data_IF_436860100054
#
_entry.id   IF_436860100054
#
_cell.length_a   1.000
_cell.length_b   1.000
_cell.length_c   1.000
_cell.angle_alpha   90.00
_cell.angle_beta   90.00
_cell.angle_gamma   90.00
#
_symmetry.space_group_name_H-M   'P 1'
#
loop_
_entity.id
_entity.type
_entity.pdbx_description
1 polymer ?
#
# COMPACT_ATOMS: atom_id res chain seq x y z
N UNK A 1 -19.35 6.69 14.53
CA UNK A 1 -19.19 6.72 12.84
C UNK A 1 -19.20 5.51 12.08
N UNK A 2 -19.47 4.92 11.70
CA UNK A 2 -18.34 3.62 11.10
C UNK A 2 -17.31 3.70 10.09
N UNK A 3 -15.77 3.36 11.20
CA UNK A 3 -14.55 3.67 10.92
C UNK A 3 -14.23 3.07 9.56
N UNK A 4 -14.49 2.17 8.95
CA UNK A 4 -14.44 1.61 7.46
C UNK A 4 -15.02 2.43 6.71
N UNK A 5 -15.63 3.60 7.17
CA UNK A 5 -16.26 4.92 6.16
C UNK A 5 -15.34 6.43 6.15
N UNK A 6 -15.52 6.33 7.40
CA UNK A 6 -14.65 7.69 7.64
C UNK A 6 -13.34 7.77 8.05
N UNK A 7 -12.82 7.17 8.15
CA UNK A 7 -10.99 7.15 8.13
C UNK A 7 -10.64 6.81 6.45
N UNK A 8 -10.96 6.04 5.82
CA UNK A 8 -10.77 5.91 4.28
C UNK A 8 -11.45 7.45 3.50
N UNK A 9 -12.05 7.80 3.64
CA UNK A 9 -12.48 8.86 3.09
C UNK A 9 -11.78 10.39 3.56
N UNK A 10 -11.40 10.67 4.65
CA UNK A 10 -10.70 11.45 5.04
C UNK A 10 -9.03 11.38 4.44
N UNK A 11 -8.02 10.43 4.89
CA UNK A 11 -7.41 10.11 4.25
C UNK A 11 -7.07 10.44 2.52
N UNK A 12 -8.49 9.98 1.99
CA UNK A 12 -8.10 10.04 0.93
C UNK A 12 -8.49 11.24 0.16
N UNK A 13 -8.87 12.27 1.15
CA UNK A 13 -9.34 13.46 0.57
C UNK A 13 -8.39 14.29 0.94
N UNK A 14 -7.81 14.29 2.15
CA UNK A 14 -6.41 14.62 2.44
C UNK A 14 -5.53 14.68 1.90
N UNK A 15 -4.88 13.39 0.89
CA UNK A 15 -4.09 12.93 -0.16
C UNK A 15 -4.12 13.90 -1.13
N UNK A 16 -5.57 13.53 -1.44
CA UNK A 16 -5.95 14.01 -3.43
C UNK A 16 -5.56 15.75 -2.73
N UNK A 17 -5.94 16.60 -1.70
CA UNK A 17 -5.97 18.21 -1.63
C UNK A 17 -4.15 18.32 -1.65
N UNK A 18 -3.05 17.45 -0.87
CA UNK A 18 -1.89 17.07 -1.25
C UNK A 18 -1.19 17.58 -2.62
N UNK A 19 -2.05 16.38 -3.33
CA UNK A 19 -1.41 16.28 -4.78
C UNK A 19 -2.19 17.65 -5.89
N UNK A 20 -3.28 18.00 -5.23
CA UNK A 20 -3.42 18.72 -6.06
C UNK A 20 -3.05 19.86 -5.82
N UNK A 21 -2.94 20.07 -4.55
CA UNK A 21 -1.60 21.54 -4.26
C UNK A 21 -0.49 21.52 -5.10
N UNK A 22 0.01 20.45 -5.00
CA UNK A 22 1.58 20.31 -5.81
C UNK A 22 1.14 20.58 -7.36
N UNK A 23 0.00 19.96 -8.15
CA UNK A 23 0.02 20.00 -9.14
C UNK A 23 -0.76 21.37 -9.38
N UNK A 24 -1.42 21.77 -9.23
CA UNK A 24 -2.31 23.27 -9.43
C UNK A 24 -1.59 24.61 -9.21
N UNK A 25 -0.88 24.28 -8.04
CA UNK A 25 -0.34 25.45 -7.54
C UNK A 25 0.93 25.38 -7.29
N UNK A 26 1.78 23.98 -7.00
CA UNK A 26 3.70 24.23 -7.49
C UNK A 26 3.76 23.98 -9.00
N UNK A 27 2.46 23.39 -9.76
CA UNK A 27 3.21 23.28 -11.27
C UNK A 27 4.18 22.32 -11.06
N UNK A 28 3.97 21.20 -10.49
CA UNK A 28 4.92 19.86 -10.20
C UNK A 28 4.07 19.03 -10.76
N UNK A 29 4.25 17.53 -11.41
CA UNK A 29 3.43 16.58 -11.59
C UNK A 29 4.12 14.86 -11.09
N UNK A 30 2.96 14.42 -10.88
CA UNK A 30 3.05 13.44 -10.35
C UNK A 30 4.00 11.94 -10.43
N UNK A 31 5.09 11.87 -9.92
CA UNK A 31 6.38 11.41 -10.21
C UNK A 31 7.31 12.14 -10.35
N UNK A 32 7.59 13.25 -10.83
CA UNK A 32 8.48 13.99 -10.71
C UNK A 32 9.42 14.38 -9.36
N UNK A 33 10.49 15.00 -10.07
CA UNK A 33 11.56 15.03 -8.47
C UNK A 33 10.70 16.13 -7.17
N UNK A 34 10.12 17.36 -8.04
CA UNK A 34 9.52 18.48 -7.47
C UNK A 34 8.29 17.79 -6.57
N UNK A 35 7.37 16.97 -7.64
CA UNK A 35 6.38 16.33 -6.71
C UNK A 35 6.39 15.44 -5.73
N UNK A 36 7.41 14.64 -5.70
CA UNK A 36 8.30 13.81 -4.80
C UNK A 36 8.23 14.37 -3.34
N UNK A 37 9.27 15.59 -3.55
CA UNK A 37 9.87 16.26 -2.71
C UNK A 37 9.41 17.00 -2.15
N UNK A 38 8.19 17.56 -3.05
CA UNK A 38 7.16 18.57 -2.26
C UNK A 38 5.86 17.67 -1.48
N UNK A 39 5.52 16.59 -1.64
CA UNK A 39 4.81 15.08 -1.18
C UNK A 39 5.32 14.77 0.30
N UNK A 40 6.54 15.17 0.53
CA UNK A 40 7.02 14.32 1.87
C UNK A 40 6.12 15.11 3.21
N UNK A 41 5.94 16.18 3.39
CA UNK A 41 5.89 16.35 4.37
C UNK A 41 4.24 16.31 5.01
N UNK A 42 3.35 16.71 4.05
CA UNK A 42 2.39 16.09 3.71
C UNK A 42 1.55 14.65 3.81
N UNK A 43 2.35 13.93 3.28
CA UNK A 43 2.36 12.27 3.70
C UNK A 43 2.23 11.84 4.60
N UNK A 44 3.90 12.46 5.39
CA UNK A 44 4.35 12.45 6.67
C UNK A 44 3.43 12.74 7.60
N UNK A 45 2.96 13.94 7.77
CA UNK A 45 1.71 14.49 8.23
C UNK A 45 0.22 13.18 8.36
N UNK A 46 -0.02 13.26 7.23
CA UNK A 46 -1.40 12.19 7.16
C UNK A 46 -0.90 10.69 7.93
N UNK A 47 0.60 10.05 7.50
CA UNK A 47 1.04 9.12 8.36
C UNK A 47 1.09 8.61 9.83
N UNK A 48 1.18 10.38 10.58
CA UNK A 48 1.09 10.51 12.07
C UNK A 48 -0.11 10.25 12.55
N UNK A 49 -0.55 11.27 11.27
CA UNK A 49 -2.29 11.20 11.96
C UNK A 49 -3.23 9.93 11.60
N UNK A 50 -2.59 9.04 10.60
CA UNK A 50 -3.07 7.78 10.87
C UNK A 50 -2.62 6.53 12.10
N UNK A 51 -1.48 6.66 12.40
CA UNK A 51 -0.44 6.57 13.38
C UNK A 51 -1.29 6.83 14.60
N UNK A 52 -1.76 8.23 14.65
CA UNK A 52 -2.91 8.25 16.46
C UNK A 52 -3.62 7.88 16.06
N UNK A 53 -4.94 7.93 14.67
CA UNK A 53 -6.11 7.25 14.96
C UNK A 53 -6.42 5.61 15.38
N UNK A 54 -4.90 5.17 14.64
CA UNK A 54 -5.28 3.66 15.00
C UNK A 54 -4.68 3.63 16.30
N UNK A 55 -3.77 4.79 17.05
CA UNK A 55 -3.93 4.61 18.70
C UNK A 55 -5.17 4.50 19.67
N UNK A 56 -5.80 5.61 18.58
CA UNK A 56 -7.09 6.34 19.24
C UNK A 56 -8.29 4.71 19.06
N UNK A 57 -8.32 4.54 18.25
CA UNK A 57 -9.46 3.19 17.41
C UNK A 57 -9.10 1.97 17.94
N UNK A 58 -8.21 1.65 18.19
CA UNK A 58 -7.80 0.29 18.70
C UNK A 58 -8.19 -0.57 17.67
N UNK A 59 -8.12 -0.86 16.44
CA UNK A 59 -8.33 -1.67 15.49
C UNK A 59 -7.65 -2.55 15.65
N UNK A 60 -8.78 -3.79 15.90
CA UNK A 60 -8.01 -5.28 16.10
C UNK A 60 -8.81 -6.23 14.61
N UNK A 61 -8.26 -7.26 14.77
CA UNK A 61 -8.61 -8.16 13.77
C UNK A 61 -9.47 -8.91 14.79
N UNK A 62 -10.88 -10.09 13.85
CA UNK A 62 -11.39 -11.29 15.14
C UNK A 62 -10.22 -12.07 16.05
N UNK A 63 -10.41 -12.79 17.29
CA UNK A 63 -9.12 -13.29 17.91
C UNK A 63 -8.83 -14.36 17.23
N UNK A 64 -7.69 -14.78 16.90
CA UNK A 64 -6.72 -15.91 16.10
C UNK A 64 -5.55 -15.86 16.05
N UNK A 65 -4.73 -17.50 15.95
CA UNK A 65 -3.29 -17.22 16.44
C UNK A 65 -2.43 -16.37 15.15
N UNK A 66 -1.71 -16.15 14.85
CA UNK A 66 -0.73 -16.16 13.37
C UNK A 66 -0.50 -17.08 13.23
N UNK A 67 -1.08 -17.68 11.74
CA UNK A 67 -0.53 -18.88 11.01
C UNK A 67 0.80 -18.92 10.43
N UNK A 68 1.41 -17.99 10.33
CA UNK A 68 3.10 -18.14 9.60
C UNK A 68 3.43 -16.54 9.35
N UNK A 69 4.43 -16.20 8.74
CA UNK A 69 4.96 -15.37 8.28
C UNK A 69 5.87 -15.74 7.13
N UNK A 70 6.70 -16.70 6.85
CA UNK A 70 7.88 -17.66 5.81
C UNK A 70 7.24 -16.87 4.50
N UNK A 71 5.99 -17.23 4.18
CA UNK A 71 5.98 -17.45 3.31
C UNK A 71 5.57 -15.92 2.40
N UNK A 72 5.67 -14.81 3.59
CA UNK A 72 6.28 -13.40 3.04
C UNK A 72 7.80 -12.98 2.36
N UNK A 73 8.24 -14.19 3.00
CA UNK A 73 9.49 -14.01 2.12
C UNK A 73 9.56 -13.84 0.64
N UNK A 74 8.78 -14.56 0.04
CA UNK A 74 8.37 -14.57 -1.46
C UNK A 74 8.04 -13.81 -2.27
N UNK A 75 7.28 -12.64 -1.95
CA UNK A 75 7.50 -11.08 -2.79
C UNK A 75 8.73 -10.07 -2.46
N UNK A 76 8.65 -10.40 -0.93
CA UNK A 76 9.65 -9.66 -0.20
C UNK A 76 11.25 -9.74 -0.21
N UNK A 77 11.81 -10.98 -0.71
CA UNK A 77 12.80 -10.98 -0.66
C UNK A 77 13.57 -10.52 -2.45
N UNK A 78 12.58 -10.35 -3.52
CA UNK A 78 12.76 -9.43 -4.72
C UNK A 78 12.60 -8.48 -4.31
N UNK A 79 11.84 -7.71 -3.87
CA UNK A 79 11.23 -6.62 -3.94
C UNK A 79 12.69 -5.35 -2.65
N UNK A 80 13.01 -6.39 -1.80
CA UNK A 80 14.17 -5.59 -1.21
C UNK A 80 15.29 -6.33 -1.77
N UNK A 81 15.69 -7.14 -2.56
CA UNK A 81 16.69 -7.41 -3.73
C UNK A 81 16.67 -5.81 -4.85
N UNK A 82 15.64 -5.66 -5.53
CA UNK A 82 15.36 -4.67 -5.95
C UNK A 82 15.59 -3.67 -5.61
N UNK A 83 15.25 -3.23 -4.64
CA UNK A 83 15.62 -1.46 -3.70
C UNK A 83 16.72 -1.59 -3.26
N UNK A 84 17.42 -2.78 -3.05
CA UNK A 84 19.13 -2.38 -2.57
C UNK A 84 19.72 -1.99 -3.52
N UNK A 85 19.03 -2.91 -4.90
CA UNK A 85 19.77 -2.27 -6.16
C UNK A 85 20.25 -1.18 -6.52
N UNK A 86 18.10 -0.21 -6.63
CA UNK A 86 18.05 1.00 -6.96
C UNK A 86 19.08 2.07 -5.79
N UNK A 87 19.04 1.60 -4.33
CA UNK A 87 20.13 2.11 -3.54
C UNK A 87 21.58 2.06 -3.68
N UNK A 88 22.17 1.00 -4.21
CA UNK A 88 23.34 1.01 -4.70
C UNK A 88 24.15 1.61 -5.89
N UNK A 89 22.80 1.95 -6.97
CA UNK A 89 23.10 2.26 -8.65
C UNK A 89 22.71 3.46 -8.33
N UNK A 90 21.72 4.37 -7.32
CA UNK A 90 20.93 5.57 -7.77
C UNK A 90 21.64 6.72 -6.45
N UNK A 91 22.47 5.79 -5.37
CA UNK A 91 23.39 6.61 -3.59
C UNK A 91 23.63 7.93 -4.12
N UNK A 92 23.07 9.16 -3.72
CA UNK A 92 23.64 10.43 -3.39
C UNK A 92 23.05 10.96 -2.26
N UNK A 93 23.97 11.91 -1.89
CA UNK A 93 23.83 12.47 -0.72
C UNK A 93 22.77 13.90 -0.74
N UNK A 94 22.09 13.57 -1.18
CA UNK A 94 20.62 14.52 -1.94
C UNK A 94 19.40 14.55 -1.34
N UNK A 95 18.57 15.47 -1.44
CA UNK A 95 17.25 15.22 -1.06
C UNK A 95 16.46 14.67 -1.60
N UNK A 96 16.68 14.84 -2.85
CA UNK A 96 16.02 14.20 -4.61
C UNK A 96 16.26 12.99 -4.02
N UNK A 97 17.44 12.53 -3.67
CA UNK A 97 17.25 10.81 -3.38
C UNK A 97 16.61 10.28 -2.32
N UNK A 98 16.83 10.98 -1.11
CA UNK A 98 16.03 10.80 -0.08
C UNK A 98 14.44 10.75 -0.20
N UNK A 99 13.99 12.12 -0.23
CA UNK A 99 12.68 12.24 -0.97
C UNK A 99 11.67 11.14 -0.93
N UNK A 100 11.87 10.62 -2.20
CA UNK A 100 11.38 8.91 -2.48
C UNK A 100 11.21 7.84 -1.68
N UNK A 101 12.32 7.86 -0.83
CA UNK A 101 12.19 6.61 0.16
C UNK A 101 11.60 7.38 1.34
N UNK A 102 11.72 8.09 2.14
CA UNK A 102 11.07 8.82 3.17
C UNK A 102 9.48 8.82 2.44
N UNK A 103 9.11 9.39 1.37
CA UNK A 103 7.89 9.30 0.72
C UNK A 103 6.88 7.80 0.92
N UNK A 104 7.88 6.79 0.39
CA UNK A 104 7.50 5.27 0.25
C UNK A 104 7.59 5.09 1.43
N UNK A 105 7.94 4.98 2.31
CA UNK A 105 8.09 4.73 3.61
C UNK A 105 6.37 5.35 5.14
N UNK A 106 5.94 7.07 4.40
CA UNK A 106 5.05 7.75 5.18
C UNK A 106 3.67 7.02 4.22
N UNK A 107 3.75 6.97 2.91
CA UNK A 107 2.56 6.27 2.35
C UNK A 107 2.42 4.97 2.74
N UNK A 108 3.32 3.98 2.33
CA UNK A 108 3.10 2.27 3.17
C UNK A 108 2.47 2.59 4.57
N UNK A 109 2.81 3.65 4.98
CA UNK A 109 2.53 3.30 6.64
C UNK A 109 1.25 3.58 6.84
N UNK A 110 0.73 5.06 6.44
CA UNK A 110 -0.44 5.55 6.16
C UNK A 110 -1.74 5.12 5.65
N UNK A 111 -1.38 4.02 4.48
CA UNK A 111 -2.22 3.44 3.67
C UNK A 111 -2.69 2.12 4.29
N UNK A 112 -1.38 1.50 4.68
CA UNK A 112 -1.62 0.13 5.35
C UNK A 112 -2.00 0.43 7.00
N UNK A 113 -2.20 1.14 7.78
CA UNK A 113 -2.61 1.78 8.69
C UNK A 113 -4.04 1.78 8.76
N UNK A 114 -4.64 2.05 7.48
CA UNK A 114 -5.69 3.09 7.51
C UNK A 114 -6.78 1.66 6.29
N UNK A 115 -5.97 1.32 5.37
CA UNK A 115 -6.99 0.27 4.84
C UNK A 115 -7.02 -1.20 5.00
N UNK A 116 -5.64 -1.32 6.13
CA UNK A 116 -5.82 -2.73 6.07
C UNK A 116 -6.49 -3.17 7.52
N UNK A 117 -5.41 -1.84 8.56
CA UNK A 117 -5.84 -2.15 9.98
C UNK A 117 -6.78 -1.56 10.29
N UNK A 118 -7.19 -0.56 10.00
CA UNK A 118 -8.92 -0.13 10.10
C UNK A 118 -9.97 -0.53 8.99
N UNK A 119 -10.11 -0.55 7.93
CA UNK A 119 -11.57 -0.64 7.33
C UNK A 119 -11.10 -2.22 7.37
N UNK A 120 -9.96 -2.69 6.88
CA UNK A 120 -10.45 -4.14 6.81
C UNK A 120 -10.87 -4.99 8.30
N UNK A 121 -10.22 -4.60 9.34
CA UNK A 121 -10.24 -5.12 10.96
C UNK A 121 -12.08 -4.41 11.20
N UNK A 122 -12.81 -3.40 10.40
CA UNK A 122 -14.27 -3.15 10.80
C UNK A 122 -14.97 -3.67 9.75
N UNK A 123 -14.49 -4.21 8.82
CA UNK A 123 -15.44 -4.79 7.73
C UNK A 123 -15.64 -6.15 8.25
N UNK A 124 -14.24 -7.01 9.05
CA UNK A 124 -14.54 -8.40 9.20
C UNK A 124 -15.60 -8.60 10.75
N UNK A 125 -15.73 -7.55 11.11
CA UNK A 125 -16.79 -7.36 11.99
C UNK A 125 -18.22 -7.16 12.01
N UNK A 126 -18.43 -6.92 10.21
CA UNK A 126 -20.24 -6.54 9.46
C UNK A 126 -19.90 -7.45 8.57
N UNK A 127 -18.89 -7.98 8.35
CA UNK A 127 -19.24 -9.10 6.90
C UNK A 127 -18.18 -10.21 6.97
N UNK A 128 -19.19 -11.44 6.25
CA UNK A 128 -17.66 -12.94 6.29
C UNK A 128 -16.42 -12.27 5.30
N UNK A 129 -14.90 -12.98 6.02
CA UNK A 129 -14.01 -12.71 5.78
C UNK A 129 -14.02 -12.59 4.14
N UNK A 130 -14.05 -13.42 3.16
CA UNK A 130 -13.99 -12.96 1.89
C UNK A 130 -14.76 -11.64 1.29
N UNK A 131 -15.78 -11.71 1.67
CA UNK A 131 -16.45 -9.99 1.93
C UNK A 131 -15.57 -8.77 2.22
N UNK A 132 -15.19 -8.90 3.17
CA UNK A 132 -14.29 -7.83 4.13
C UNK A 132 -13.04 -7.26 3.07
N UNK A 133 -12.21 -8.70 2.81
CA UNK A 133 -11.28 -8.97 1.60
C UNK A 133 -11.30 -8.00 0.45
N UNK A 134 -12.74 -8.54 -0.48
CA UNK A 134 -12.84 -8.09 -1.49
C UNK A 134 -13.45 -6.03 -1.37
N UNK A 135 -13.90 -5.78 -0.58
CA UNK A 135 -14.51 -4.32 -0.19
C UNK A 135 -13.04 -3.80 0.27
N UNK A 136 -12.40 -4.11 1.22
CA UNK A 136 -11.13 -3.62 1.62
C UNK A 136 -10.15 -3.45 0.87
N UNK A 137 -10.51 -4.17 -0.34
CA UNK A 137 -9.06 -4.30 -1.68
C UNK A 137 -9.75 -3.32 -2.56
N UNK A 138 -10.88 -3.12 -2.78
CA UNK A 138 -12.04 -2.26 -3.59
C UNK A 138 -11.30 -0.59 -2.95
N UNK A 139 -11.84 -0.49 -1.97
CA UNK A 139 -11.79 0.87 -1.51
C UNK A 139 -10.43 1.57 -1.27
N UNK A 140 -9.50 0.36 -1.03
CA UNK A 140 -8.19 0.91 -1.42
C UNK A 140 -7.25 1.07 -2.87
N UNK A 141 -7.79 0.05 -3.77
CA UNK A 141 -7.77 0.43 -5.25
C UNK A 141 -8.36 2.22 -5.64
N UNK A 142 -9.65 2.46 -5.06
CA UNK A 142 -10.52 3.80 -5.35
C UNK A 142 -9.26 4.77 -5.10
N UNK A 143 -8.81 4.55 -4.15
CA UNK A 143 -8.13 5.81 -3.61
C UNK A 143 -6.75 6.11 -4.50
N UNK A 144 -6.16 5.75 -5.34
CA UNK A 144 -5.88 5.81 -6.30
C UNK A 144 -6.08 6.87 -7.20
N UNK A 145 -7.33 6.80 -7.13
CA UNK A 145 -8.20 8.06 -8.10
C UNK A 145 -7.68 9.44 -8.28
N UNK A 146 -7.24 10.01 -6.48
CA UNK A 146 -6.56 10.89 -6.62
C UNK A 146 -5.71 11.20 -7.49
N UNK A 147 -4.74 10.24 -7.36
CA UNK A 147 -2.89 10.51 -8.51
C UNK A 147 -3.59 11.21 -9.77
N UNK A 148 -4.51 11.25 -10.18
CA UNK A 148 -4.91 12.15 -11.19
C UNK A 148 -4.96 13.79 -11.15
N UNK A 149 -5.35 14.12 -9.99
CA UNK A 149 -5.19 15.30 -9.03
C UNK A 149 -4.14 15.80 -9.01
N UNK A 150 -2.84 14.88 -9.06
CA UNK A 150 -1.38 15.04 -8.94
C UNK A 150 -0.95 15.38 -10.43
N UNK A 151 -1.78 15.17 -11.50
CA UNK A 151 -1.11 15.43 -13.28
C UNK A 151 -0.87 13.95 -13.27
N UNK A 152 -1.61 12.23 -12.91
CA UNK A 152 -0.97 11.32 -13.57
C UNK A 152 -2.18 10.92 -14.33
N UNK A 153 -1.96 10.21 -15.56
CA UNK A 153 -2.43 10.34 -16.70
C UNK A 153 -3.98 9.21 -16.26
N UNK A 154 -4.94 9.11 -17.10
CA UNK A 154 -6.56 8.53 -16.59
C UNK A 154 -5.63 7.19 -16.98
N UNK A 155 -5.16 6.97 -18.19
CA UNK A 155 -4.48 5.55 -18.37
C UNK A 155 -3.80 4.75 -17.62
N UNK A 156 -2.64 5.72 -16.33
CA UNK A 156 -1.78 5.18 -16.07
C UNK A 156 -2.94 4.76 -14.78
N UNK A 157 -3.55 5.54 -14.26
CA UNK A 157 -4.41 5.68 -13.05
C UNK A 157 -5.28 4.63 -13.14
N UNK A 158 -5.54 4.20 -14.52
CA UNK A 158 -7.03 2.66 -14.62
C UNK A 158 -5.95 1.75 -14.55
N UNK A 159 -4.62 1.64 -14.80
CA UNK A 159 -3.60 0.88 -14.64
C UNK A 159 -3.28 0.56 -13.36
N UNK A 160 -3.43 1.32 -12.81
CA UNK A 160 -3.21 1.31 -10.95
C UNK A 160 -3.93 0.71 -10.41
N UNK A 161 -5.22 1.00 -11.02
CA UNK A 161 -6.32 0.69 -10.16
C UNK A 161 -6.55 -0.82 -10.25
N UNK A 162 -6.02 -1.07 -11.43
CA UNK A 162 -6.20 -2.53 -11.85
C UNK A 162 -4.61 -3.83 -10.64
N UNK A 163 -3.67 -2.72 -10.74
CA UNK A 163 -2.92 -3.58 -10.22
C UNK A 163 -2.93 -3.66 -8.40
N UNK A 164 -3.60 -2.38 -8.02
CA UNK A 164 -3.69 -2.22 -6.55
C UNK A 164 -4.68 -3.05 -5.74
N UNK A 165 -5.81 -3.22 -6.65
CA UNK A 165 -6.75 -4.13 -6.40
C UNK A 165 -6.43 -5.65 -5.99
N UNK A 166 -5.55 -6.33 -7.29
CA UNK A 166 -5.28 -7.40 -6.94
C UNK A 166 -3.66 -7.40 -5.46
N UNK A 167 -3.26 -6.26 -5.18
CA UNK A 167 -2.17 -6.52 -4.30
C UNK A 167 -2.91 -6.36 -3.17
N UNK A 168 -4.15 -4.87 -3.12
CA UNK A 168 -5.13 -5.26 -2.09
C UNK A 168 -5.69 -6.46 -1.13
N UNK A 169 -6.07 -7.41 -2.27
CA UNK A 169 -6.73 -8.82 -2.15
C UNK A 169 -5.37 -9.66 -1.76
N UNK A 170 -4.15 -9.53 -1.70
CA UNK A 170 -2.69 -10.56 -1.42
C UNK A 170 -2.57 -9.69 -0.08
N UNK A 171 -2.42 -8.50 0.40
CA UNK A 171 -1.92 -7.84 1.54
C UNK A 171 -3.47 -8.33 2.49
N UNK A 172 -4.34 -7.82 2.22
CA UNK A 172 -5.68 -8.30 2.82
C UNK A 172 -5.73 -9.92 3.49
N UNK A 173 -5.18 -10.89 2.71
CA UNK A 173 -5.08 -12.01 3.18
C UNK A 173 -3.43 -12.24 4.20
N UNK A 174 -2.42 -11.59 3.45
CA UNK A 174 -0.93 -11.31 4.04
C UNK A 174 -1.65 -11.06 5.60
N UNK A 175 -2.09 -9.69 6.13
CA UNK A 175 -2.54 -9.03 7.22
C UNK A 175 -3.56 -10.48 7.52
N UNK A 176 -4.22 -11.14 7.55
CA UNK A 176 -4.73 -11.78 8.16
C UNK A 176 -4.24 -13.19 8.69
N UNK A 177 -3.19 -13.42 7.88
CA UNK A 177 -2.41 -14.99 7.72
C UNK A 177 -0.86 -14.38 9.10
N UNK A 178 -0.69 -13.37 8.84
CA UNK A 178 0.49 -12.79 9.84
C UNK A 178 0.21 -12.15 10.85
N UNK A 179 -0.71 -11.13 10.84
CA UNK A 179 -1.56 -10.84 12.21
C UNK A 179 -0.65 -9.26 12.43
N UNK A 180 0.39 -9.41 11.78
CA UNK A 180 1.61 -7.79 11.89
C UNK A 180 1.58 -6.93 10.70
N UNK A 181 0.96 -6.08 11.05
CA UNK A 181 1.19 -4.86 9.89
C UNK A 181 2.26 -4.48 8.93
N UNK A 182 3.25 -4.61 9.54
CA UNK A 182 4.70 -4.26 9.83
C UNK A 182 5.14 -4.65 8.30
N UNK A 183 4.91 -5.95 7.98
CA UNK A 183 4.80 -6.93 6.75
C UNK A 183 4.77 -5.96 5.23
N UNK A 184 3.14 -5.73 5.78
CA UNK A 184 3.05 -4.58 4.46
C UNK A 184 3.30 -3.77 4.62
N UNK A 185 3.30 -2.87 5.62
CA UNK A 185 4.41 -1.29 5.41
C UNK A 185 5.52 -1.55 4.95
N UNK A 186 6.28 -2.71 5.27
CA UNK A 186 7.51 -3.02 5.15
C UNK A 186 8.02 -2.96 2.95
N UNK A 187 6.61 -4.10 3.06
CA UNK A 187 6.08 -4.77 1.20
C UNK A 187 6.02 -3.57 0.70
N UNK A 188 5.12 -2.83 1.15
CA UNK A 188 4.36 -1.55 0.15
C UNK A 188 5.44 -0.44 0.23
N UNK A 189 6.35 -0.38 1.10
CA UNK A 189 7.30 1.00 0.95
C UNK A 189 8.51 0.73 0.35
N UNK A 190 8.57 -0.64 0.04
CA UNK A 190 9.79 -1.27 -0.60
C UNK A 190 9.40 -1.03 -2.48
N UNK A 191 7.74 -1.59 -2.63
CA UNK A 191 7.23 -1.00 -3.81
C UNK A 191 7.48 0.12 -4.51
N UNK A 192 6.64 0.75 -3.46
CA UNK A 192 6.46 2.13 -3.98
C UNK A 192 8.23 3.08 -3.84
N UNK A 193 9.08 2.67 -3.20
CA UNK A 193 10.70 3.06 -3.33
C UNK A 193 11.11 2.44 -4.88
N UNK A 194 11.04 1.63 -4.81
CA UNK A 194 11.02 1.37 -6.59
C UNK A 194 10.35 1.57 -7.38
N UNK A 195 9.56 2.46 -7.27
CA UNK A 195 8.82 3.35 -8.31
C UNK A 195 9.19 4.26 -8.65
N UNK A 196 9.63 5.29 -7.09
CA UNK A 196 9.79 6.86 -6.94
C UNK A 196 10.90 6.56 -7.12
N UNK A 197 11.95 5.69 -7.38
CA UNK A 197 13.58 5.75 -7.49
C UNK A 197 13.90 6.32 -9.06
N UNK A 198 13.42 6.21 -9.73
CA UNK A 198 13.81 6.23 -11.09
C UNK A 198 14.67 4.98 -11.89
N UNK A 199 14.15 4.27 -10.54
CA UNK A 199 15.66 3.22 -10.98
C UNK A 199 15.07 1.66 -12.05
N UNK A 200 13.90 1.95 -12.21
CA UNK A 200 12.76 1.17 -13.45
C UNK A 200 13.01 2.22 -14.45
N UNK A 201 13.72 1.47 -15.26
CA UNK A 201 14.18 2.02 -16.86
C UNK A 201 14.33 1.12 -18.00
N UNK A 202 13.66 1.26 -18.98
CA UNK A 202 13.51 0.11 -20.14
C UNK A 202 14.88 -0.38 -19.93
N UNK A 203 14.77 -1.78 -20.22
CA UNK A 203 16.05 -2.99 -19.96
C UNK A 203 16.54 -3.09 -18.92
N UNK A 204 16.05 -2.05 -18.27
CA UNK A 204 16.76 -2.37 -16.71
C UNK A 204 16.73 -3.90 -15.83
N UNK A 205 17.48 -4.89 -15.36
CA UNK A 205 17.34 -5.78 -14.71
C UNK A 205 16.19 -5.61 -13.44
N UNK A 206 16.31 -4.83 -13.46
CA UNK A 206 14.82 -4.55 -12.10
C UNK A 206 13.61 -4.70 -13.01
N UNK A 207 13.22 -4.20 -14.30
CA UNK A 207 11.86 -4.02 -14.94
C UNK A 207 11.33 -5.57 -15.02
N UNK A 208 12.34 -7.04 -15.14
CA UNK A 208 12.26 -8.08 -15.15
C UNK A 208 11.51 -8.72 -14.11
N UNK A 209 11.85 -8.30 -12.54
CA UNK A 209 11.62 -8.23 -11.33
C UNK A 209 10.30 -7.59 -10.77
N UNK A 210 10.50 -6.60 -11.33
CA UNK A 210 8.98 -5.88 -10.99
C UNK A 210 7.77 -6.61 -11.61
N UNK A 211 8.05 -7.11 -12.82
CA UNK A 211 6.89 -7.81 -13.47
C UNK A 211 6.86 -9.24 -12.96
N UNK A 212 7.57 -9.69 -11.76
CA UNK A 212 7.46 -11.31 -11.15
C UNK A 212 6.95 -10.78 -10.02
N UNK A 213 7.00 -9.91 -8.68
CA UNK A 213 7.00 -9.70 -7.75
C UNK A 213 5.01 -9.73 -7.69
N UNK A 214 4.73 -9.36 -8.40
CA UNK A 214 2.79 -9.17 -7.95
C UNK A 214 2.85 -10.45 -8.38
N UNK A 215 3.28 -11.07 -9.27
CA UNK A 215 2.98 -12.56 -9.44
C UNK A 215 2.86 -13.30 -8.35
N UNK A 216 4.57 -13.55 -7.50
CA UNK A 216 4.67 -14.20 -6.27
C UNK A 216 3.76 -13.68 -4.96
N UNK A 217 3.04 -12.47 -5.00
CA UNK A 217 2.28 -11.85 -4.32
C UNK A 217 0.88 -12.56 -4.64
N UNK A 218 0.24 -13.01 -5.42
CA UNK A 218 -0.91 -13.82 -6.01
C UNK A 218 -0.50 -15.11 -5.46
N UNK A 219 0.62 -15.59 -6.17
CA UNK A 219 0.76 -17.14 -5.40
C UNK A 219 0.73 -17.28 -3.95
N UNK A 220 1.53 -16.40 -2.92
CA UNK A 220 1.55 -16.04 -1.82
C UNK A 220 -0.02 -16.25 -1.39
N UNK A 221 -0.61 -15.20 -2.03
CA UNK A 221 -2.31 -15.30 -1.95
C UNK A 221 -2.94 -16.39 -1.38
N UNK A 222 -2.47 -17.05 -3.07
CA UNK A 222 -3.37 -18.49 -3.61
C UNK A 222 -2.67 -19.48 -2.58
N UNK A 223 -1.46 -19.80 -2.22
CA UNK A 223 -1.46 -20.78 -1.13
C UNK A 223 -1.54 -20.56 0.12
N UNK A 224 -1.79 -19.56 0.91
CA UNK A 224 -2.16 -18.83 1.85
C UNK A 224 -3.74 -19.73 1.85
N UNK A 225 -4.35 -19.43 0.84
CA UNK A 225 -6.00 -19.15 1.05
C UNK A 225 -6.17 -21.01 0.75
N UNK A 226 -5.35 -21.98 0.19
CA UNK A 226 -5.30 -22.72 -0.20
C UNK A 226 -5.24 -24.06 1.25
N UNK A 227 -4.46 -23.38 2.06
CA UNK A 227 -3.89 -24.31 3.32
C UNK A 227 -4.94 -23.60 4.14
N UNK A 228 -5.39 -22.61 4.38
CA UNK A 228 -6.00 -21.91 5.29
C UNK A 228 -7.08 -21.52 4.43
N UNK A 229 -8.41 -22.23 4.50
CA UNK A 229 -9.56 -21.86 3.82
C UNK A 229 -10.54 -20.91 4.80
N UNK A 230 -10.57 -20.82 6.42
CA UNK A 230 -11.23 -19.92 7.27
C UNK A 230 -10.85 -19.00 6.57
N UNK A 231 -9.69 -18.40 6.11
CA UNK A 231 -9.45 -16.79 5.99
C UNK A 231 -10.15 -16.34 4.53
N UNK A 232 -10.85 -17.31 3.80
CA UNK A 232 -12.45 -16.96 2.69
C UNK A 232 -13.41 -17.23 2.79
N UNK A 233 -13.60 -17.81 4.52
CA UNK A 233 -15.62 -17.66 4.46
C UNK A 233 -16.01 -16.67 3.88
N UNK A 234 -17.60 -17.74 3.54
CA UNK A 234 -18.88 -16.75 3.18
C UNK A 234 -19.72 -16.54 4.11
N UNK A 235 -19.14 -17.66 5.29
CA UNK A 235 -20.31 -17.47 6.85
C UNK A 235 -19.66 -15.86 7.21
N UNK A 236 -20.44 -15.13 7.97
CA UNK A 236 -20.14 -14.35 8.63
C UNK A 236 -19.84 -14.72 10.12
N UNK A 237 -19.22 -14.10 10.71
CA UNK A 237 -18.44 -14.53 12.13
C UNK A 237 -20.14 -14.08 12.87
N UNK A 238 -20.22 -15.64 13.89
CA UNK A 238 -21.70 -15.66 14.43
C UNK A 238 -21.63 -14.59 15.65
#
# INVERSE_FOLDING_TARGET
MKPHIVSPLFYTAAMGAIFAYLHFVQGSTYGSAEFLQGAVPGMALLAVASVAYCRSQRPALPDATPLGWRIMLLPMVPSAAMMLYALGTRAQASWAFLAPLLLAVAVGLGEELIYRKVVLSSLLQAASPRRAIIISAAIFSALHVVNVLGGQTVLDTTRQLGSTFVAGLAYAVMYLYTRRIAWLVVAHAMWDYIGFSGALTPGSPLSALAAVVPLLEVIAMVVILRRHKELWSTESPA
#
